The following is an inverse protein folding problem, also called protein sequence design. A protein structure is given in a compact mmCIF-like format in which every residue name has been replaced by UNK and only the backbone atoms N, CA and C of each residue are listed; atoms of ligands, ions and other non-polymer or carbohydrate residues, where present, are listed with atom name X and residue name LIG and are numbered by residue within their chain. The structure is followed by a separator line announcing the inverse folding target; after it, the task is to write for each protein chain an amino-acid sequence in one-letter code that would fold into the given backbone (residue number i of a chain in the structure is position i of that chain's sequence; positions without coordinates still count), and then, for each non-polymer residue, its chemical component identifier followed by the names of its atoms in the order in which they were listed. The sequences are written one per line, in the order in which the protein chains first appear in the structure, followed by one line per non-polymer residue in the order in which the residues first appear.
data_IF_172486928094
#
_entry.id   IF_172486928094
#
_cell.length_a   1.000
_cell.length_b   1.000
_cell.length_c   1.000
_cell.angle_alpha   90.00
_cell.angle_beta   90.00
_cell.angle_gamma   90.00
#
_symmetry.space_group_name_H-M   'P 1'
#
loop_
_entity.id
_entity.type
_entity.pdbx_description
1 polymer ?
#
# COMPACT_ATOMS: atom_id res chain seq x y z
N UNK A 1 -5.70 -37.10 -37.62
CA UNK A 1 -5.78 -37.43 -35.84
C UNK A 1 -5.74 -36.35 -34.99
N UNK A 2 -6.94 -35.81 -34.16
CA UNK A 2 -6.80 -35.24 -33.18
C UNK A 2 -6.27 -35.45 -32.12
N UNK A 3 -5.29 -34.83 -31.25
CA UNK A 3 -4.81 -34.78 -30.20
C UNK A 3 -4.45 -33.06 -29.80
N UNK A 4 -4.92 -32.44 -28.84
CA UNK A 4 -6.16 -32.84 -27.55
C UNK A 4 -5.07 -32.99 -26.36
N UNK A 5 -5.03 -31.86 -25.62
CA UNK A 5 -4.64 -31.12 -24.36
C UNK A 5 -3.48 -31.20 -23.87
N UNK A 6 -2.49 -30.07 -23.68
CA UNK A 6 -2.50 -29.72 -22.87
C UNK A 6 -0.98 -29.78 -21.97
N UNK A 7 -0.28 -29.18 -21.90
CA UNK A 7 1.06 -29.51 -21.63
C UNK A 7 1.33 -27.53 -21.58
N UNK A 8 1.97 -26.50 -21.12
CA UNK A 8 1.96 -26.65 -19.60
C UNK A 8 1.24 -25.53 -18.95
N UNK A 9 0.30 -25.32 -17.68
CA UNK A 9 0.67 -24.55 -17.01
C UNK A 9 1.12 -24.31 -15.86
N UNK A 10 1.78 -24.84 -15.49
CA UNK A 10 3.22 -24.79 -14.75
C UNK A 10 3.45 -22.93 -15.32
N UNK A 11 3.81 -22.47 -14.02
CA UNK A 11 4.51 -21.14 -13.47
C UNK A 11 5.80 -21.05 -14.45
N UNK A 12 6.60 -20.85 -15.41
CA UNK A 12 7.96 -20.31 -15.74
C UNK A 12 8.80 -20.08 -14.17
N UNK A 13 9.59 -20.98 -13.81
CA UNK A 13 10.81 -20.83 -12.53
C UNK A 13 11.08 -19.59 -11.94
N UNK A 14 10.84 -18.67 -12.99
CA UNK A 14 11.07 -17.05 -12.15
C UNK A 14 9.93 -16.54 -11.52
N UNK A 15 8.67 -16.99 -12.03
CA UNK A 15 7.57 -16.84 -11.33
C UNK A 15 7.00 -17.06 -10.46
N UNK A 16 7.59 -18.77 -9.85
CA UNK A 16 7.24 -19.14 -8.46
C UNK A 16 8.31 -18.66 -7.77
N UNK A 17 9.43 -18.49 -7.97
CA UNK A 17 10.60 -17.79 -7.49
C UNK A 17 9.85 -16.59 -6.48
N UNK A 18 9.63 -15.78 -7.50
CA UNK A 18 8.60 -14.23 -6.97
C UNK A 18 7.27 -14.65 -6.24
N UNK A 19 6.49 -15.39 -6.41
CA UNK A 19 5.75 -15.76 -5.62
C UNK A 19 5.96 -16.23 -4.40
N UNK A 20 6.64 -17.05 -4.30
CA UNK A 20 7.34 -17.42 -2.97
C UNK A 20 7.98 -16.16 -2.65
N UNK A 21 8.92 -15.72 -2.63
CA UNK A 21 9.46 -14.53 -1.62
C UNK A 21 8.21 -13.88 -1.63
N UNK A 22 7.23 -12.86 -2.31
CA UNK A 22 6.44 -12.37 -2.32
C UNK A 22 5.35 -12.64 -1.07
N UNK A 23 4.79 -14.52 -0.95
CA UNK A 23 4.43 -14.96 0.18
C UNK A 23 4.97 -15.29 1.35
N UNK A 24 6.51 -15.37 1.45
CA UNK A 24 7.55 -14.77 2.77
C UNK A 24 7.37 -13.28 3.04
N UNK A 25 7.21 -12.31 2.50
CA UNK A 25 7.39 -10.85 2.63
C UNK A 25 5.89 -10.86 3.14
N UNK A 26 4.85 -11.59 2.64
CA UNK A 26 3.62 -10.93 3.39
C UNK A 26 3.48 -11.79 4.54
N UNK A 27 3.61 -12.85 5.07
CA UNK A 27 3.76 -13.63 5.88
C UNK A 27 4.42 -12.89 7.16
N UNK A 28 5.91 -12.21 6.68
CA UNK A 28 7.01 -12.01 7.71
C UNK A 28 6.12 -10.54 8.22
N UNK A 29 5.06 -10.32 7.24
CA UNK A 29 4.94 -8.79 7.93
C UNK A 29 3.30 -8.51 8.24
N UNK A 30 2.71 -10.10 8.13
CA UNK A 30 1.31 -10.36 8.28
C UNK A 30 0.77 -9.26 9.40
N UNK A 31 1.51 -8.96 10.51
CA UNK A 31 0.98 -7.65 11.35
C UNK A 31 0.20 -6.36 11.05
N UNK A 32 1.26 -6.10 10.13
CA UNK A 32 0.36 -4.84 8.86
C UNK A 32 -0.46 -4.66 8.64
N UNK A 33 -0.98 -6.12 7.65
CA UNK A 33 -2.16 -6.33 7.33
C UNK A 33 -3.24 -7.01 8.09
N UNK A 34 -3.52 -8.13 8.51
CA UNK A 34 -3.97 -8.91 9.39
C UNK A 34 -4.78 -8.03 10.63
N UNK A 35 -5.34 -6.95 10.09
CA UNK A 35 -6.13 -6.27 11.24
C UNK A 35 -7.18 -5.62 10.38
N UNK A 36 -8.46 -5.96 10.50
CA UNK A 36 -9.24 -4.59 10.26
C UNK A 36 -9.51 -3.31 10.81
N UNK A 37 -9.07 -2.49 10.26
CA UNK A 37 -8.91 -1.22 10.11
C UNK A 37 -9.59 -0.57 11.57
N UNK A 38 -11.18 -1.00 11.53
CA UNK A 38 -12.06 -0.30 12.22
C UNK A 38 -11.68 -1.38 13.77
N UNK A 39 -10.67 -2.35 14.10
CA UNK A 39 -10.88 -2.83 15.00
C UNK A 39 -8.79 -2.35 15.79
N UNK A 40 -7.96 -1.86 14.79
CA UNK A 40 -6.72 -1.49 15.04
C UNK A 40 -6.47 -0.67 16.37
N UNK A 41 -7.06 0.09 16.73
CA UNK A 41 -7.26 0.72 18.20
C UNK A 41 -7.83 -0.28 18.92
N UNK A 42 -8.48 -1.26 18.86
CA UNK A 42 -9.16 -1.85 20.06
C UNK A 42 -8.20 -2.73 20.22
N UNK A 43 -7.30 -3.52 18.84
CA UNK A 43 -6.23 -4.51 19.81
C UNK A 43 -4.83 -4.40 19.54
N UNK A 44 -4.85 -2.87 19.76
CA UNK A 44 -3.33 -2.45 20.17
C UNK A 44 -2.29 -2.98 19.30
N UNK A 45 -2.50 -3.57 18.08
CA UNK A 45 -1.57 -4.24 16.94
C UNK A 45 -0.64 -2.99 16.51
N UNK A 46 -0.82 -1.61 16.86
CA UNK A 46 0.55 -0.79 16.87
C UNK A 46 1.60 -1.66 17.56
N UNK A 47 1.24 -2.31 18.94
CA UNK A 47 2.31 -2.56 19.55
C UNK A 47 3.28 -3.66 18.99
N UNK A 48 2.72 -4.37 17.45
CA UNK A 48 4.05 -4.96 17.36
C UNK A 48 4.93 -4.10 15.93
N UNK A 49 4.63 -2.99 15.88
CA UNK A 49 5.08 -2.35 15.27
C UNK A 49 7.01 -2.17 15.63
N UNK A 50 7.76 -2.55 15.40
CA UNK A 50 9.11 -1.83 16.04
C UNK A 50 9.62 -0.68 16.56
N UNK A 51 9.89 -0.43 17.71
CA UNK A 51 9.45 1.11 18.54
C UNK A 51 10.11 1.97 17.78
N UNK A 52 11.67 1.39 16.92
CA UNK A 52 12.59 2.17 16.23
C UNK A 52 11.98 2.94 15.69
N UNK A 53 10.65 2.31 14.73
CA UNK A 53 10.15 2.73 13.08
C UNK A 53 9.19 4.10 13.69
N UNK A 54 8.83 4.50 15.00
CA UNK A 54 7.56 5.15 15.39
C UNK A 54 8.38 6.50 15.33
N UNK A 55 9.30 6.65 15.71
CA UNK A 55 10.34 8.43 15.43
C UNK A 55 10.37 8.56 13.89
N UNK A 56 10.68 7.90 13.13
CA UNK A 56 10.82 8.04 11.25
C UNK A 56 9.59 8.19 11.21
N UNK A 57 8.59 7.96 11.37
CA UNK A 57 6.92 7.25 10.89
C UNK A 57 6.21 8.73 11.29
N UNK A 58 6.41 9.10 12.35
CA UNK A 58 5.41 9.85 13.00
C UNK A 58 6.10 11.09 12.66
N UNK A 59 7.06 11.77 12.28
CA UNK A 59 8.06 13.21 11.77
C UNK A 59 7.57 12.99 10.20
N UNK A 60 6.71 12.17 9.60
CA UNK A 60 6.50 12.21 7.94
C UNK A 60 5.00 12.88 7.96
N UNK A 61 4.94 13.82 6.81
CA UNK A 61 3.21 14.45 6.49
C UNK A 61 2.86 12.93 5.68
N UNK A 62 1.59 13.53 5.37
CA UNK A 62 0.56 12.29 4.85
C UNK A 62 1.11 12.02 3.37
N UNK A 63 1.98 13.30 2.19
CA UNK A 63 2.28 13.31 1.19
C UNK A 63 3.82 11.89 1.18
N UNK A 64 4.80 12.55 2.27
CA UNK A 64 5.49 11.23 2.39
C UNK A 64 5.04 10.08 2.90
N UNK A 65 4.53 9.99 4.08
CA UNK A 65 3.84 8.49 3.79
C UNK A 65 3.36 7.77 2.87
N UNK A 66 2.44 8.65 1.59
CA UNK A 66 1.89 8.16 0.55
C UNK A 66 3.15 7.63 -0.41
N UNK A 67 4.88 8.35 -0.28
CA UNK A 67 5.32 7.72 -1.04
C UNK A 67 6.28 6.42 -0.43
N UNK A 68 5.65 5.98 0.97
CA UNK A 68 6.71 4.70 1.40
C UNK A 68 6.36 3.60 0.02
N UNK A 69 5.34 2.89 -0.33
CA UNK A 69 5.31 1.85 -0.96
C UNK A 69 6.15 2.53 -2.79
N UNK A 70 6.22 3.32 -2.60
CA UNK A 70 7.24 3.65 -3.91
C UNK A 70 9.00 3.56 -3.42
N UNK A 71 9.07 3.79 -2.48
CA UNK A 71 10.82 3.27 -2.39
C UNK A 71 11.16 4.30 -1.44
N UNK A 72 9.96 5.69 -0.76
CA UNK A 72 11.02 6.55 -0.33
C UNK A 72 11.09 6.32 0.95
N UNK A 73 12.92 6.32 1.38
CA UNK A 73 13.80 5.92 2.60
C UNK A 73 14.50 7.39 2.82
N UNK A 74 15.01 7.56 3.80
CA UNK A 74 15.97 8.54 4.55
C UNK A 74 16.94 7.69 5.14
N UNK A 75 18.05 8.10 4.46
CA UNK A 75 19.46 7.15 5.21
C UNK A 75 19.82 7.26 7.46
N UNK A 76 18.73 8.29 7.44
CA UNK A 76 18.59 7.92 9.24
C UNK A 76 18.08 7.22 9.59
N UNK A 77 17.00 6.68 8.57
CA UNK A 77 16.10 5.63 9.29
C UNK A 77 16.81 4.25 9.71
N UNK A 78 16.32 3.35 10.58
CA UNK A 78 16.53 2.50 10.97
C UNK A 78 16.61 1.30 10.18
N UNK A 79 17.39 0.64 10.31
CA UNK A 79 17.97 -0.42 8.83
C UNK A 79 16.69 -1.63 8.90
N UNK A 80 15.66 -1.47 9.38
CA UNK A 80 14.64 -2.59 9.78
C UNK A 80 13.43 -1.82 8.51
N UNK A 81 13.53 -0.39 9.43
CA UNK A 81 12.27 0.15 8.79
C UNK A 81 12.58 0.12 6.91
N UNK A 82 14.51 0.54 6.23
CA UNK A 82 14.42 0.60 5.17
C UNK A 82 14.48 -0.97 4.51
N UNK A 83 14.86 -1.61 5.05
CA UNK A 83 14.63 -3.63 4.44
C UNK A 83 13.38 -3.43 4.42
N UNK A 84 12.52 -3.14 5.18
CA UNK A 84 10.93 -3.35 5.01
C UNK A 84 10.46 -2.53 3.97
N UNK A 85 10.73 -0.87 3.40
CA UNK A 85 10.67 -0.27 2.70
C UNK A 85 11.43 -1.22 1.13
N UNK A 86 12.61 -1.36 1.10
CA UNK A 86 12.74 -2.18 -0.14
C UNK A 86 12.14 -3.31 -0.49
N UNK A 87 12.12 -4.44 0.53
CA UNK A 87 11.14 -5.22 0.40
C UNK A 87 9.87 -4.88 -0.21
N UNK A 88 9.30 -4.34 0.28
CA UNK A 88 7.60 -3.92 -0.22
C UNK A 88 7.66 -3.36 -1.63
N UNK A 89 8.91 -2.91 -2.19
CA UNK A 89 9.01 -2.65 -3.45
C UNK A 89 8.95 -3.93 -4.18
N UNK A 90 9.74 -4.42 -3.70
CA UNK A 90 10.57 -5.72 -4.82
C UNK A 90 9.17 -6.77 -4.84
N UNK A 91 8.02 -6.86 -3.79
CA UNK A 91 6.80 -7.63 -4.26
C UNK A 91 5.75 -6.73 -4.73
N UNK A 92 5.92 -5.41 -4.73
CA UNK A 92 4.69 -4.78 -5.37
C UNK A 92 4.89 -4.98 -6.83
N UNK A 93 3.62 -5.55 -7.65
CA UNK A 93 3.44 -5.63 -8.70
C UNK A 93 3.60 -4.17 -9.65
N UNK A 94 4.00 -4.19 -10.55
CA UNK A 94 4.45 -3.00 -11.12
C UNK A 94 2.82 -2.38 -11.51
N UNK A 95 2.53 -1.20 -11.01
CA UNK A 95 1.63 -0.71 -10.93
C UNK A 95 1.43 0.09 -12.77
N UNK A 96 1.73 -0.55 -13.47
CA UNK A 96 0.99 0.44 -14.88
C UNK A 96 -0.54 0.83 -14.91
N UNK A 97 -0.31 1.98 -14.10
CA UNK A 97 -1.54 3.00 -14.16
C UNK A 97 -1.96 2.87 -16.36
N UNK A 98 -2.79 2.53 -16.70
CA UNK A 98 -3.34 3.06 -17.89
C UNK A 98 -2.94 4.31 -18.23
N UNK A 99 -3.17 4.69 -19.30
CA UNK A 99 -2.87 6.28 -19.67
C UNK A 99 -3.73 7.06 -19.84
N UNK A 100 -5.37 6.54 -19.56
CA UNK A 100 -6.92 6.67 -19.47
C UNK A 100 -6.94 6.88 -18.28
N UNK A 101 -6.28 6.14 -17.27
CA UNK A 101 -6.21 7.12 -15.81
C UNK A 101 -5.71 8.07 -15.15
N UNK A 102 -4.34 8.73 -15.87
CA UNK A 102 -3.38 9.67 -16.00
C UNK A 102 -4.26 10.47 -16.59
N UNK A 103 -4.74 10.38 -17.79
CA UNK A 103 -5.78 11.66 -17.92
C UNK A 103 -7.07 11.50 -17.08
N UNK A 104 -7.40 11.21 -16.27
CA UNK A 104 -8.64 11.58 -15.27
C UNK A 104 -7.80 12.10 -14.25
N UNK A 105 -6.84 12.23 -13.77
CA UNK A 105 -6.09 12.96 -13.02
C UNK A 105 -6.46 14.14 -12.54
N UNK A 106 -7.44 14.51 -12.04
CA UNK A 106 -8.06 16.33 -12.07
C UNK A 106 -7.12 16.64 -11.01
N UNK A 107 -6.84 18.11 -11.93
CA UNK A 107 -6.17 18.97 -11.51
C UNK A 107 -6.25 18.98 -9.71
N UNK A 108 -5.15 19.22 -9.05
CA UNK A 108 -5.48 19.28 -7.13
C UNK A 108 -6.11 20.84 -7.35
N UNK A 109 -6.89 20.99 -7.55
CA UNK A 109 -7.57 22.63 -7.35
C UNK A 109 -8.55 23.07 -6.93
N UNK A 110 -9.32 21.71 -6.24
CA UNK A 110 -10.86 21.91 -5.77
C UNK A 110 -10.81 20.76 -4.27
N UNK A 111 -10.32 21.96 -2.84
CA UNK A 111 -11.20 21.68 -1.90
C UNK A 111 -12.88 21.88 -2.00
N UNK A 112 -13.26 21.23 -1.73
CA UNK A 112 -14.76 21.33 -2.01
C UNK A 112 -15.51 20.19 -0.70
N UNK A 113 -14.87 20.31 0.59
CA UNK A 113 -15.62 19.74 1.92
C UNK A 113 -15.60 20.97 2.52
N UNK A 114 -16.96 21.26 1.82
CA UNK A 114 -17.92 22.79 2.98
C UNK A 114 -18.47 22.91 2.23
N UNK A 115 -20.14 23.29 2.00
CA UNK A 115 -20.80 23.87 2.79
C UNK A 115 -21.83 22.79 2.94
N UNK A 116 -22.31 22.01 3.49
CA UNK A 116 -23.83 21.47 4.33
C UNK A 116 -24.16 22.70 4.77
N UNK A 117 -25.00 23.74 4.63
CA UNK A 117 -25.55 24.71 5.78
C UNK A 117 -26.78 25.03 4.78
N UNK A 118 -28.15 25.24 5.44
CA UNK A 118 -29.15 26.49 5.16
C UNK A 118 -29.60 26.68 3.76
N UNK A 119 -30.88 26.13 3.58
CA UNK A 119 -31.75 26.23 2.99
C UNK A 119 -33.07 25.55 3.65
N UNK A 120 -33.63 25.90 5.11
CA UNK A 120 -34.54 26.01 6.18
C UNK A 120 -34.45 27.39 6.44
N UNK A 121 -35.15 28.46 5.60
CA UNK A 121 -36.28 29.40 5.89
C UNK A 121 -36.09 30.52 4.48
N UNK A 122 -37.52 30.52 3.69
CA UNK A 122 -38.37 31.20 3.27
C UNK A 122 -39.28 30.72 2.04
N UNK A 123 -40.20 30.25 3.09
CA UNK A 123 -41.86 30.11 2.21
C UNK A 123 -43.00 30.62 3.47
N UNK A 124 -43.35 31.60 2.64
CA UNK A 124 -44.45 32.20 3.17
C UNK A 124 -45.62 31.54 4.15
#
# INVERSE_FOLDING_TARGET
MMQGASDSDAPSPELADTMCDTAEFISRYQWVWDVQMTRLFQMKHWNRIPSEWWGPLLQLNTEQLNQLPFGFTEPSWPQSLRTFVAGSQRVCLERSVPDWVSAMAVPSGRSLCQEYDSKEDTMR
#
